data_IF_356502155382
#
_entry.id   IF_356502155382
#
_cell.length_a   1.000
_cell.length_b   1.000
_cell.length_c   1.000
_cell.angle_alpha   90.00
_cell.angle_beta   90.00
_cell.angle_gamma   90.00
#
_symmetry.space_group_name_H-M   'P 1'
#
loop_
_entity.id
_entity.type
_entity.pdbx_description
1 polymer ?
#
# COMPACT_ATOMS: atom_id res chain seq x y z
N UNK A 1 6.61 -18.50 9.51
CA UNK A 1 5.74 -18.77 9.85
C UNK A 1 5.40 -19.20 10.80
N UNK A 2 3.88 -18.30 11.45
CA UNK A 2 3.56 -17.87 12.93
C UNK A 2 2.36 -18.63 12.69
N UNK A 3 2.75 -19.90 13.74
CA UNK A 3 1.45 -21.05 13.75
C UNK A 3 1.13 -19.90 14.91
N UNK A 4 -0.95 -21.06 14.59
CA UNK A 4 -1.80 -20.13 15.77
C UNK A 4 -1.49 -20.02 16.84
N UNK A 5 -1.89 -18.93 17.27
CA UNK A 5 -1.51 -18.38 19.09
C UNK A 5 -2.86 -19.12 20.12
N UNK A 6 -2.05 -20.09 20.83
CA UNK A 6 -3.42 -20.54 21.64
C UNK A 6 -4.42 -19.54 22.59
N UNK A 7 -3.61 -18.03 22.40
CA UNK A 7 -4.33 -17.28 23.21
C UNK A 7 -6.15 -17.51 23.11
N UNK A 8 -6.39 -16.17 23.95
CA UNK A 8 -8.41 -16.56 23.92
C UNK A 8 -8.86 -16.30 22.73
N UNK A 9 -9.44 -17.34 22.70
CA UNK A 9 -10.46 -17.08 21.60
C UNK A 9 -11.49 -16.07 21.48
N UNK A 10 -11.85 -15.71 21.03
CA UNK A 10 -13.02 -14.03 20.71
C UNK A 10 -14.33 -15.49 20.53
N UNK A 11 -15.19 -15.44 21.43
CA UNK A 11 -16.23 -16.14 21.91
C UNK A 11 -16.97 -16.90 20.02
N UNK A 12 -17.37 -16.02 19.60
CA UNK A 12 -18.08 -16.10 18.03
C UNK A 12 -17.45 -16.38 16.76
N UNK A 13 -16.54 -15.44 17.08
CA UNK A 13 -15.68 -14.92 15.94
C UNK A 13 -14.84 -16.36 15.26
N UNK A 14 -15.16 -15.99 14.30
CA UNK A 14 -14.27 -17.08 12.57
C UNK A 14 -13.41 -16.36 12.35
N UNK A 15 -12.28 -17.49 11.90
CA UNK A 15 -11.11 -16.39 11.29
C UNK A 15 -11.89 -16.77 9.42
N UNK A 16 -11.30 -15.82 8.99
CA UNK A 16 -12.07 -14.96 7.05
C UNK A 16 -12.16 -16.30 6.30
N UNK A 17 -11.33 -17.07 6.51
CA UNK A 17 -11.21 -18.35 5.81
C UNK A 17 -12.33 -19.25 5.93
N UNK A 18 -13.28 -19.59 7.22
CA UNK A 18 -13.81 -20.23 7.49
C UNK A 18 -15.55 -19.57 7.26
N UNK A 19 -15.01 -18.17 7.53
CA UNK A 19 -16.72 -17.68 7.01
C UNK A 19 -16.86 -17.44 5.51
N UNK A 20 -15.72 -17.55 4.80
CA UNK A 20 -15.97 -17.57 2.92
C UNK A 20 -16.75 -19.52 2.66
N UNK A 21 -15.75 -20.40 3.37
CA UNK A 21 -15.94 -21.38 2.75
C UNK A 21 -17.42 -21.79 3.67
N UNK A 22 -18.03 -21.21 4.90
CA UNK A 22 -19.32 -21.64 5.09
C UNK A 22 -20.57 -20.99 4.04
N UNK A 23 -20.08 -19.27 4.01
CA UNK A 23 -20.92 -18.93 2.76
C UNK A 23 -21.33 -19.78 1.98
N UNK A 24 -19.86 -19.80 0.21
CA UNK A 24 -19.79 -21.16 -0.13
C UNK A 24 -20.57 -22.39 -0.12
N UNK A 25 -20.42 -22.98 0.74
CA UNK A 25 -20.91 -23.73 1.24
C UNK A 25 -22.36 -23.98 1.77
N UNK A 26 -23.24 -22.52 2.08
CA UNK A 26 -24.94 -22.50 2.44
C UNK A 26 -25.23 -22.51 1.44
N UNK A 27 -24.55 -21.44 0.10
CA UNK A 27 -25.09 -20.97 -1.09
C UNK A 27 -25.08 -21.70 -2.18
N UNK A 28 -24.15 -22.92 -2.19
CA UNK A 28 -23.91 -23.79 -3.01
C UNK A 28 -24.02 -25.05 -1.90
N UNK A 29 -25.04 -25.79 -1.85
CA UNK A 29 -24.69 -27.17 -0.97
C UNK A 29 -24.43 -28.43 -1.85
N UNK A 30 -24.26 -28.25 -3.21
CA UNK A 30 -23.16 -29.73 -3.93
C UNK A 30 -22.06 -29.21 -4.16
N UNK A 31 -21.71 -28.00 -3.59
CA UNK A 31 -20.08 -28.17 -3.43
C UNK A 31 -19.46 -27.77 -1.95
N UNK A 32 -20.49 -28.16 -1.24
CA UNK A 32 -19.93 -27.71 0.39
C UNK A 32 -18.72 -28.89 0.69
N UNK A 33 -18.75 -30.19 0.78
CA UNK A 33 -17.45 -30.99 0.98
C UNK A 33 -16.34 -30.32 -0.04
N UNK A 34 -16.17 -29.82 -1.16
CA UNK A 34 -14.71 -28.89 -1.46
C UNK A 34 -14.49 -28.02 -1.12
N UNK A 35 -15.40 -26.59 -0.51
CA UNK A 35 -14.64 -25.60 0.31
C UNK A 35 -15.11 -25.89 1.78
N UNK A 36 -15.21 -26.55 2.33
CA UNK A 36 -15.21 -27.17 3.79
C UNK A 36 -13.57 -27.63 4.53
N UNK A 37 -12.83 -27.20 4.48
CA UNK A 37 -11.42 -27.38 5.52
C UNK A 37 -11.47 -27.68 7.28
N UNK A 38 -10.32 -28.09 7.69
CA UNK A 38 -10.72 -28.45 8.52
C UNK A 38 -9.28 -27.64 9.14
N UNK A 39 -9.26 -27.15 8.86
CA UNK A 39 -7.87 -25.81 9.40
C UNK A 39 -7.06 -25.37 8.00
N UNK A 40 -6.32 -24.65 8.65
CA UNK A 40 -5.17 -23.77 7.44
C UNK A 40 -4.20 -24.56 6.91
N UNK A 41 -3.83 -26.15 7.64
CA UNK A 41 -2.48 -26.95 6.98
C UNK A 41 -3.46 -27.51 6.09
N UNK A 42 -4.62 -27.97 5.79
CA UNK A 42 -5.62 -28.74 4.42
C UNK A 42 -5.39 -27.89 3.43
N UNK A 43 -5.61 -25.80 3.78
CA UNK A 43 -5.57 -25.11 2.36
C UNK A 43 -4.65 -24.97 1.84
N UNK A 44 -3.13 -25.08 2.77
CA UNK A 44 -1.94 -25.19 2.28
C UNK A 44 -1.23 -26.25 1.44
N UNK A 45 -1.81 -27.68 1.93
CA UNK A 45 -1.71 -28.85 1.35
C UNK A 45 -2.20 -28.75 -0.35
N UNK A 46 -3.41 -28.20 0.03
CA UNK A 46 -4.32 -27.91 -1.81
C UNK A 46 -3.70 -26.89 -2.47
N UNK A 47 -3.46 -25.86 -1.64
CA UNK A 47 -2.89 -24.73 -2.78
C UNK A 47 -1.09 -25.32 -3.13
N UNK A 48 -0.31 -25.86 -2.53
CA UNK A 48 0.81 -26.68 -2.93
C UNK A 48 0.71 -27.87 -4.02
N UNK A 49 -0.65 -28.47 -4.20
CA UNK A 49 -1.25 -29.30 -4.97
C UNK A 49 -1.40 -28.50 -6.47
N UNK A 50 -2.31 -27.76 -6.06
CA UNK A 50 -2.91 -26.88 -7.22
C UNK A 50 -2.04 -25.65 -8.06
N UNK A 51 -1.09 -25.37 -7.55
CA UNK A 51 -0.58 -24.02 -7.61
C UNK A 51 1.19 -24.47 -7.09
N UNK A 52 1.42 -25.01 -8.61
CA UNK A 52 3.12 -25.23 -8.19
C UNK A 52 4.46 -24.47 -7.83
N UNK A 53 3.86 -23.17 -7.90
CA UNK A 53 4.47 -22.29 -7.94
C UNK A 53 4.90 -22.01 -6.10
N UNK A 54 4.07 -22.67 -5.71
CA UNK A 54 3.90 -22.04 -4.13
C UNK A 54 4.20 -23.88 -3.48
N UNK A 55 5.01 -24.45 -4.06
CA UNK A 55 5.71 -25.83 -3.57
C UNK A 55 6.52 -25.95 -2.46
N UNK A 56 6.31 -26.15 -0.90
CA UNK A 56 7.07 -26.31 -0.14
C UNK A 56 5.82 -25.49 1.12
N UNK A 57 4.91 -24.98 0.77
CA UNK A 57 3.99 -24.20 1.46
C UNK A 57 3.03 -24.79 2.58
N UNK A 58 2.76 -26.01 2.16
CA UNK A 58 2.22 -27.18 3.11
C UNK A 58 3.20 -28.02 3.73
N UNK A 59 4.11 -27.48 4.03
CA UNK A 59 5.66 -28.27 4.96
C UNK A 59 5.11 -27.17 6.24
N UNK A 60 4.62 -25.93 6.02
CA UNK A 60 4.86 -25.22 7.20
C UNK A 60 4.05 -25.80 8.43
N UNK A 61 4.87 -26.03 9.50
CA UNK A 61 3.79 -26.31 10.90
C UNK A 61 4.60 -25.93 12.28
N UNK A 62 6.01 -24.59 12.35
CA UNK A 62 5.85 -24.34 13.22
C UNK A 62 6.76 -22.88 13.35
N UNK A 63 6.68 -22.39 14.15
CA UNK A 63 7.56 -20.96 14.50
C UNK A 63 8.87 -21.49 13.78
N UNK A 64 9.61 -20.30 12.63
CA UNK A 64 10.87 -20.25 11.86
C UNK A 64 10.68 -21.15 10.39
N UNK A 65 9.61 -21.63 10.48
CA UNK A 65 9.28 -22.35 9.12
C UNK A 65 9.42 -21.04 8.16
N UNK A 66 10.25 -21.29 7.04
CA UNK A 66 9.64 -20.34 5.80
C UNK A 66 10.37 -21.23 4.64
N UNK A 67 9.37 -20.59 3.45
CA UNK A 67 9.47 -21.16 2.18
C UNK A 67 9.55 -20.14 1.35
N UNK A 68 10.66 -19.96 0.19
CA UNK A 68 10.87 -18.92 -0.93
C UNK A 68 10.01 -19.52 -2.11
N UNK A 69 8.84 -18.48 -2.64
CA UNK A 69 8.13 -19.32 -3.98
C UNK A 69 9.38 -18.95 -4.94
N UNK A 70 9.43 -19.74 -5.38
CA UNK A 70 10.70 -20.45 -7.23
C UNK A 70 11.90 -20.65 -6.31
N UNK A 71 12.32 -20.76 -5.24
CA UNK A 71 13.43 -21.31 -4.42
C UNK A 71 14.35 -19.74 -4.21
N UNK A 72 15.48 -20.05 -3.89
CA UNK A 72 16.42 -18.56 -3.17
C UNK A 72 17.06 -17.46 -4.39
N UNK A 73 17.04 -17.81 -5.86
CA UNK A 73 17.21 -17.49 -6.32
C UNK A 73 16.72 -17.62 -7.72
N UNK A 74 15.70 -16.29 -8.54
CA UNK A 74 15.08 -17.23 -10.11
C UNK A 74 16.02 -16.46 -10.96
N UNK A 75 16.35 -17.33 -11.85
CA UNK A 75 16.88 -17.49 -13.64
C UNK A 75 18.11 -17.09 -13.17
N UNK A 76 18.69 -17.51 -12.31
CA UNK A 76 20.13 -18.16 -12.05
C UNK A 76 20.88 -18.83 -13.63
N UNK A 77 19.98 -19.40 -13.93
CA UNK A 77 20.43 -20.45 -15.40
C UNK A 77 20.31 -19.07 -16.56
N UNK A 78 20.03 -17.63 -16.60
CA UNK A 78 19.73 -16.93 -17.30
C UNK A 78 18.41 -17.11 -18.25
N UNK A 79 17.50 -18.14 -17.81
CA UNK A 79 16.38 -18.60 -18.53
C UNK A 79 14.94 -17.49 -17.74
N UNK A 80 14.33 -16.76 -18.49
CA UNK A 80 13.07 -16.09 -18.03
C UNK A 80 11.57 -16.72 -17.97
N UNK A 81 10.61 -16.65 -17.87
CA UNK A 81 9.28 -16.94 -17.85
C UNK A 81 8.60 -16.61 -19.05
N UNK A 82 9.59 -15.96 -20.29
CA UNK A 82 9.13 -15.73 -21.64
C UNK A 82 9.44 -16.87 -22.72
N UNK A 83 8.66 -16.90 -23.79
CA UNK A 83 8.25 -17.91 -24.76
C UNK A 83 9.34 -18.20 -25.24
N UNK A 84 10.33 -17.44 -25.74
CA UNK A 84 11.97 -17.92 -25.88
C UNK A 84 13.30 -18.37 -24.81
N UNK A 85 12.42 -17.94 -23.52
CA UNK A 85 13.11 -17.93 -21.77
C UNK A 85 14.33 -16.44 -22.05
N UNK A 86 14.49 -15.60 -22.94
CA UNK A 86 15.21 -14.53 -22.38
C UNK A 86 14.50 -12.88 -22.46
N UNK A 87 15.44 -12.10 -21.46
CA UNK A 87 14.88 -11.19 -21.21
C UNK A 87 14.63 -10.02 -22.30
N UNK A 88 13.58 -9.14 -22.17
CA UNK A 88 12.64 -8.19 -22.76
C UNK A 88 13.38 -6.81 -22.57
N UNK A 89 13.87 -6.41 -23.37
CA UNK A 89 14.10 -4.79 -23.32
C UNK A 89 13.00 -4.53 -23.85
N UNK A 90 12.64 -3.34 -22.83
CA UNK A 90 11.83 -2.05 -23.21
C UNK A 90 12.59 -0.67 -23.22
N UNK A 91 11.75 0.07 -23.89
CA UNK A 91 12.15 1.71 -23.71
C UNK A 91 11.40 2.25 -22.80
N UNK A 92 11.17 2.72 -21.81
CA UNK A 92 10.45 4.37 -21.46
C UNK A 92 10.74 5.39 -21.05
N UNK A 93 9.62 5.88 -22.37
CA UNK A 93 9.63 7.41 -21.61
C UNK A 93 9.41 7.93 -20.60
N UNK A 94 10.24 8.54 -20.00
CA UNK A 94 10.16 9.60 -18.81
C UNK A 94 8.87 10.11 -19.04
N UNK A 95 8.29 10.98 -18.00
CA UNK A 95 7.65 11.69 -17.87
C UNK A 95 7.62 13.04 -17.88
N UNK A 96 6.73 13.83 -18.58
CA UNK A 96 6.76 15.31 -18.79
C UNK A 96 7.14 16.05 -17.51
N UNK A 97 7.87 16.44 -16.91
CA UNK A 97 8.40 17.29 -15.67
C UNK A 97 7.94 18.62 -15.52
N UNK A 98 7.00 19.09 -16.53
CA UNK A 98 6.31 20.40 -16.73
C UNK A 98 5.09 20.98 -15.47
N UNK A 99 5.45 21.71 -14.72
CA UNK A 99 3.72 21.97 -13.73
C UNK A 99 4.08 23.09 -13.93
N UNK A 100 2.39 23.97 -14.07
CA UNK A 100 2.27 24.98 -14.11
C UNK A 100 2.71 25.78 -12.87
N UNK A 101 3.03 26.88 -13.26
CA UNK A 101 3.16 27.71 -11.97
C UNK A 101 2.74 28.17 -10.75
N UNK A 102 3.33 28.05 -9.37
CA UNK A 102 2.58 27.85 -8.47
C UNK A 102 1.67 26.66 -7.82
N UNK A 103 2.40 25.80 -8.64
CA UNK A 103 1.75 24.43 -8.48
C UNK A 103 2.70 23.60 -7.42
N UNK A 104 2.46 22.73 -6.74
CA UNK A 104 3.27 22.17 -5.75
C UNK A 104 2.56 20.48 -6.63
N UNK A 105 3.45 19.02 -6.40
CA UNK A 105 3.46 17.90 -6.43
C UNK A 105 3.17 17.31 -5.23
N UNK A 106 2.10 16.64 -4.49
CA UNK A 106 1.83 16.18 -3.14
C UNK A 106 2.12 14.92 -3.69
N UNK A 107 3.21 14.01 -2.62
CA UNK A 107 3.13 12.84 -2.75
C UNK A 107 2.25 12.61 -1.34
N UNK A 108 2.04 11.03 -1.33
CA UNK A 108 1.18 10.26 0.24
C UNK A 108 2.57 9.76 1.02
N UNK A 109 2.46 10.00 2.32
CA UNK A 109 3.38 9.18 3.13
C UNK A 109 2.73 8.46 3.98
N UNK A 110 3.58 7.82 5.14
CA UNK A 110 2.70 7.25 6.20
C UNK A 110 3.80 7.23 6.96
N UNK A 111 2.99 7.57 8.29
CA UNK A 111 3.58 7.97 9.63
C UNK A 111 3.65 6.17 10.12
N UNK A 112 3.41 6.13 12.34
CA UNK A 112 2.90 5.01 12.69
C UNK A 112 1.81 4.37 12.44
N UNK A 113 1.76 3.44 11.23
CA UNK A 113 0.09 2.87 11.11
C UNK A 113 0.66 1.43 10.32
N UNK A 114 -0.31 0.96 10.04
CA UNK A 114 -0.32 -0.04 9.07
C UNK A 114 -1.89 -0.30 8.63
N UNK A 115 -1.27 0.35 7.38
CA UNK A 115 -2.35 0.98 6.42
C UNK A 115 -3.12 1.67 6.90
N UNK A 116 -4.40 2.17 6.64
CA UNK A 116 -5.48 3.04 6.88
C UNK A 116 -5.25 2.93 8.68
N UNK A 117 -5.00 2.03 9.45
CA UNK A 117 -5.06 1.67 10.40
C UNK A 117 -3.79 2.78 11.01
N UNK A 118 -4.30 3.89 11.83
CA UNK A 118 -3.16 4.73 12.20
C UNK A 118 -3.04 4.24 13.83
N UNK A 119 -1.75 4.31 13.77
CA UNK A 119 -1.42 3.24 15.68
C UNK A 119 -1.37 5.03 16.41
N UNK A 120 -0.31 5.85 15.75
CA UNK A 120 0.06 7.24 16.53
C UNK A 120 -0.43 8.31 15.82
N UNK A 121 -1.11 9.57 16.49
CA UNK A 121 -0.95 10.87 16.26
C UNK A 121 0.20 11.28 15.02
N UNK A 122 1.23 11.08 16.10
CA UNK A 122 2.80 11.79 15.93
C UNK A 122 3.45 10.79 14.91
N UNK A 123 4.23 11.21 13.82
CA UNK A 123 5.65 10.18 13.55
C UNK A 123 6.91 10.66 14.32
N UNK A 124 6.85 9.65 14.83
CA UNK A 124 8.52 9.48 15.69
C UNK A 124 9.48 9.57 14.91
N UNK A 125 9.51 9.82 13.62
CA UNK A 125 11.13 10.33 12.76
C UNK A 125 10.91 11.65 13.22
N UNK A 126 10.07 12.10 13.05
CA UNK A 126 10.45 13.67 12.09
C UNK A 126 9.31 14.97 13.07
N UNK A 127 8.25 13.69 13.92
CA UNK A 127 7.71 15.18 14.27
C UNK A 127 6.52 15.01 13.80
N UNK A 128 6.04 14.91 13.16
CA UNK A 128 4.83 15.23 11.93
C UNK A 128 3.52 14.63 12.15
N UNK A 129 2.50 15.57 12.65
CA UNK A 129 1.21 15.21 12.97
C UNK A 129 0.84 14.97 11.80
N UNK A 130 -0.57 13.88 11.95
CA UNK A 130 -1.57 13.52 10.20
C UNK A 130 -1.62 14.61 9.78
N UNK A 131 -2.15 15.56 9.97
CA UNK A 131 -2.57 16.81 9.33
C UNK A 131 -1.21 17.95 8.77
N UNK A 132 -0.26 17.48 8.80
CA UNK A 132 1.07 18.22 8.43
C UNK A 132 1.25 18.61 7.20
N UNK A 133 1.66 19.34 6.89
CA UNK A 133 1.97 19.87 5.15
C UNK A 133 3.43 19.59 5.72
N UNK A 134 3.95 19.00 5.04
CA UNK A 134 5.06 18.95 4.97
C UNK A 134 5.48 19.37 3.48
N UNK A 135 6.53 20.67 3.50
CA UNK A 135 6.97 21.85 3.29
C UNK A 135 8.33 21.99 2.97
N UNK A 136 9.16 21.80 1.79
CA UNK A 136 10.81 22.45 1.78
C UNK A 136 10.72 23.81 2.46
N UNK A 137 11.67 24.34 3.18
CA UNK A 137 12.01 25.85 3.71
C UNK A 137 12.25 26.85 2.76
N UNK A 138 12.82 26.39 1.56
CA UNK A 138 12.73 27.13 0.33
C UNK A 138 11.38 27.56 0.40
N UNK A 139 10.27 26.80 -0.16
CA UNK A 139 8.77 26.91 -0.15
C UNK A 139 8.27 27.79 0.97
N UNK A 140 8.56 27.18 1.68
CA UNK A 140 7.97 27.79 2.78
C UNK A 140 8.26 29.32 2.94
N UNK A 141 9.57 29.93 2.96
CA UNK A 141 9.63 31.53 3.03
C UNK A 141 9.70 32.03 2.21
N UNK A 142 9.72 31.35 0.74
CA UNK A 142 8.84 32.12 -0.61
C UNK A 142 7.55 32.46 -0.45
N UNK A 143 6.69 31.48 0.19
CA UNK A 143 5.52 31.54 0.48
C UNK A 143 5.05 32.39 1.63
N UNK A 144 5.84 32.71 2.72
CA UNK A 144 5.70 33.39 4.16
C UNK A 144 4.86 32.20 5.36
N UNK A 145 5.21 31.19 4.85
CA UNK A 145 4.64 30.22 5.58
C UNK A 145 5.53 29.54 7.05
N UNK A 146 5.28 30.30 8.25
CA UNK A 146 6.18 29.79 9.20
C UNK A 146 5.50 28.10 9.41
N UNK A 147 6.36 27.25 10.16
CA UNK A 147 5.59 26.23 10.79
C UNK A 147 4.55 26.38 11.57
N UNK A 148 3.63 25.49 11.45
CA UNK A 148 1.89 25.68 12.41
C UNK A 148 1.32 26.15 11.36
N UNK A 149 1.45 27.27 10.24
CA UNK A 149 0.90 27.99 9.70
C UNK A 149 -0.61 27.18 9.07
N UNK A 150 -1.71 27.04 8.86
CA UNK A 150 -2.73 26.75 8.43
C UNK A 150 -2.56 26.79 7.10
N UNK A 151 -3.21 26.18 6.17
CA UNK A 151 -2.87 25.80 4.45
C UNK A 151 -4.03 25.23 4.04
N UNK A 152 -4.23 26.06 2.89
CA UNK A 152 -5.20 25.11 1.82
C UNK A 152 -4.63 24.55 0.97
N UNK A 153 -4.50 22.95 0.77
CA UNK A 153 -4.05 22.42 -0.88
C UNK A 153 -5.24 21.97 -1.38
N UNK A 154 -5.34 22.44 -3.17
CA UNK A 154 -6.43 22.17 -3.76
C UNK A 154 -6.20 22.12 -5.16
N UNK A 155 -6.45 20.66 -5.73
CA UNK A 155 -6.54 19.91 -6.77
C UNK A 155 -8.14 20.10 -7.13
N UNK A 156 -8.17 21.15 -8.51
CA UNK A 156 -9.73 21.00 -9.36
C UNK A 156 -10.94 21.57 -8.12
N UNK A 157 -11.79 20.91 -7.71
CA UNK A 157 -12.71 20.83 -6.45
C UNK A 157 -12.37 20.31 -5.31
N UNK A 158 -11.08 19.64 -5.03
CA UNK A 158 -11.00 18.67 -3.91
C UNK A 158 -10.02 19.58 -3.47
N UNK A 159 -10.34 19.50 -1.62
CA UNK A 159 -9.51 20.07 -0.62
C UNK A 159 -8.74 19.41 0.23
N UNK A 160 -7.59 20.11 0.75
CA UNK A 160 -6.91 19.10 2.42
C UNK A 160 -6.57 20.89 3.21
N UNK A 161 -6.76 20.60 3.98
CA UNK A 161 -6.73 21.45 5.33
C UNK A 161 -5.31 21.06 5.65
N UNK A 162 -4.11 21.39 5.97
CA UNK A 162 -3.55 20.94 6.84
C UNK A 162 -2.66 22.09 7.96
N UNK A 163 -1.50 21.94 8.23
CA UNK A 163 -0.49 22.82 8.61
C UNK A 163 1.10 22.50 8.32
N UNK A 164 1.94 23.67 8.22
CA UNK A 164 3.05 23.74 7.74
C UNK A 164 3.74 22.95 8.54
N UNK A 165 4.86 22.21 7.98
CA UNK A 165 5.64 21.55 8.34
C UNK A 165 6.90 21.69 7.77
N UNK A 166 8.11 22.29 8.18
CA UNK A 166 9.45 22.34 7.73
C UNK A 166 10.08 21.33 7.67
N UNK A 167 10.67 20.36 6.32
CA UNK A 167 11.01 19.15 6.41
C UNK A 167 12.11 19.37 4.79
N UNK A 168 13.17 18.37 4.88
CA UNK A 168 14.01 18.39 3.75
C UNK A 168 13.74 17.63 2.60
N UNK A 169 12.79 18.65 1.48
CA UNK A 169 11.95 18.35 0.65
C UNK A 169 12.68 19.06 -0.51
N UNK A 170 12.59 18.17 -1.64
CA UNK A 170 13.24 18.89 -2.88
C UNK A 170 12.13 19.95 -3.00
N UNK A 171 11.91 21.66 -3.22
CA UNK A 171 11.18 22.37 -3.75
C UNK A 171 10.23 22.31 -5.03
N UNK A 172 8.93 22.74 -4.61
CA UNK A 172 7.85 22.18 -5.41
C UNK A 172 7.06 20.97 -5.30
N UNK A 173 7.75 20.32 -4.38
CA UNK A 173 7.05 18.97 -3.81
C UNK A 173 6.42 18.93 -2.41
N UNK A 174 5.23 18.37 -1.96
CA UNK A 174 4.90 18.32 -0.48
C UNK A 174 4.62 16.98 -0.41
N UNK A 175 4.41 16.58 1.23
CA UNK A 175 4.45 15.54 1.46
C UNK A 175 2.83 15.53 2.56
N UNK A 176 1.99 14.11 2.50
CA UNK A 176 0.85 14.46 3.62
C UNK A 176 0.94 13.07 3.80
N UNK A 177 0.08 12.99 5.11
CA UNK A 177 -0.42 11.72 5.34
C UNK A 177 -1.23 10.82 4.74
N UNK A 178 -0.93 9.57 4.66
CA UNK A 178 -2.90 8.64 3.55
C UNK A 178 -3.02 7.97 5.13
N UNK A 179 -4.47 8.05 5.74
CA UNK A 179 -5.17 8.19 4.64
C UNK A 179 -5.85 10.10 4.35
N UNK A 180 -5.52 10.78 5.52
CA UNK A 180 -6.06 12.05 5.43
C UNK A 180 -5.66 12.41 3.88
N UNK A 181 -4.93 12.63 3.36
CA UNK A 181 -4.59 12.77 1.69
C UNK A 181 -5.46 12.71 0.95
N UNK A 182 -6.29 11.40 0.85
CA UNK A 182 -6.44 10.62 0.24
C UNK A 182 -7.70 11.92 -0.50
N UNK A 183 -8.31 12.33 -0.23
CA UNK A 183 -9.14 13.75 -0.64
C UNK A 183 -8.84 14.43 -1.76
N UNK A 184 -7.49 14.38 -1.82
CA UNK A 184 -6.75 15.29 -2.95
C UNK A 184 -6.31 14.07 -4.57
N UNK A 185 -6.45 12.71 -4.42
CA UNK A 185 -6.15 12.14 -5.06
C UNK A 185 -7.47 11.91 -6.38
N UNK A 186 -7.07 11.59 -7.15
CA UNK A 186 -8.03 11.78 -8.50
C UNK A 186 -8.39 10.06 -8.85
N UNK A 187 -9.12 9.51 -8.53
CA UNK A 187 -9.55 8.23 -8.41
C UNK A 187 -9.36 7.54 -9.55
N UNK A 188 -9.36 8.63 -10.70
CA UNK A 188 -10.07 8.16 -11.77
C UNK A 188 -8.33 7.88 -13.04
N UNK A 189 -7.09 8.37 -12.04
CA UNK A 189 -5.83 8.74 -12.42
C UNK A 189 -5.52 7.11 -11.83
N UNK A 190 -4.99 6.35 -13.19
CA UNK A 190 -4.83 5.05 -12.78
C UNK A 190 -3.59 4.17 -13.58
N UNK A 191 -2.59 3.61 -13.90
CA UNK A 191 -1.83 2.70 -14.39
C UNK A 191 -2.45 2.24 -15.59
N UNK A 192 -2.90 2.27 -16.62
CA UNK A 192 -3.57 1.63 -17.87
C UNK A 192 -3.75 0.12 -17.72
N UNK A 193 -2.55 -0.90 -17.44
CA UNK A 193 -2.71 -2.05 -17.61
C UNK A 193 -3.05 -2.75 -16.11
N UNK A 194 -2.10 -2.01 -14.75
CA UNK A 194 -2.86 -2.66 -13.54
C UNK A 194 -3.59 -1.61 -12.52
N UNK A 195 -3.83 -0.76 -13.57
CA UNK A 195 -5.11 -0.37 -12.74
C UNK A 195 -4.95 0.65 -11.14
N UNK A 196 -3.33 0.25 -10.73
CA UNK A 196 -2.98 1.13 -9.90
C UNK A 196 -3.19 2.43 -9.74
N UNK A 197 -3.21 3.05 -8.39
CA UNK A 197 -3.85 4.12 -8.50
C UNK A 197 -2.38 5.16 -8.48
N UNK A 198 -2.36 6.48 -8.97
CA UNK A 198 -1.79 7.63 -8.58
C UNK A 198 -2.16 8.23 -7.21
N UNK A 199 -0.97 8.12 -6.56
CA UNK A 199 -1.14 8.28 -4.96
C UNK A 199 -0.49 9.71 -5.08
N UNK A 200 -0.31 10.60 -5.95
CA UNK A 200 -0.10 11.56 -6.25
C UNK A 200 -0.99 12.86 -6.60
N UNK A 201 -0.69 14.14 -6.33
CA UNK A 201 -1.81 15.08 -6.58
C UNK A 201 -0.94 16.34 -6.94
N UNK A 202 -1.10 17.18 -8.20
CA UNK A 202 -0.93 18.00 -8.02
C UNK A 202 -2.02 18.98 -8.04
N UNK A 203 -1.31 20.27 -6.85
CA UNK A 203 -2.01 21.18 -6.02
C UNK A 203 -1.59 22.24 -6.21
N UNK A 204 -2.57 23.66 -5.62
CA UNK A 204 -2.53 24.95 -5.83
C UNK A 204 -1.88 24.98 -3.67
N UNK A 205 -1.32 25.75 -3.02
CA UNK A 205 -1.31 26.27 -1.74
C UNK A 205 -1.81 27.58 -1.80
N UNK A 206 -3.17 27.89 -0.79
CA UNK A 206 -2.76 28.92 0.01
C UNK A 206 -2.80 28.97 1.75
N UNK A 207 -2.79 29.75 2.03
CA UNK A 207 -2.73 30.53 3.75
C UNK A 207 -4.35 30.46 3.99
N UNK A 208 -4.59 30.16 5.22
CA UNK A 208 -6.36 30.20 5.77
C UNK A 208 -5.92 30.82 6.99
#
# INVERSE_FOLDING_TARGET
FSPEGEGPRVGEAWPEWKIFAELAARTRPEIADHVRFTGTPQIRAEIEQVVPFYQGIGGLRKFGDNVQYGGRHLFSDGRFQTPDGLGVFSVVEPPALERPDGSFMVATRRGKQFNSMVHERLDGFNGAAREAVLMSPYDADRLGLPDGTPVELRSGERSYQGKVLRAPLMPGNLQIHWPEGNVLLDEARRSPQARIPDYNALVTVRAL
#
